data_IF_153825289695
#
_entry.id   IF_153825289695
#
_cell.length_a   1.000
_cell.length_b   1.000
_cell.length_c   1.000
_cell.angle_alpha   90.00
_cell.angle_beta   90.00
_cell.angle_gamma   90.00
#
_symmetry.space_group_name_H-M   'P 1'
#
loop_
_entity.id
_entity.type
_entity.pdbx_description
1 polymer ?
#
# COMPACT_ATOMS: atom_id res chain seq x y z
N UNK A 1 4.38 -4.85 -0.51
CA UNK A 1 3.08 -5.36 -0.56
C UNK A 1 2.44 -7.05 -0.15
N UNK A 2 3.35 -7.81 -0.65
CA UNK A 2 3.09 -9.12 -0.15
C UNK A 2 3.37 -9.71 0.79
N UNK A 3 4.90 -8.87 1.77
CA UNK A 3 5.13 -9.48 2.82
C UNK A 3 4.17 -8.47 3.50
N UNK A 4 3.69 -7.69 3.65
CA UNK A 4 2.23 -6.87 4.64
C UNK A 4 1.85 -7.69 4.60
N UNK A 5 0.80 -8.35 3.60
CA UNK A 5 -0.25 -9.04 3.43
C UNK A 5 0.32 -10.50 4.10
N UNK A 6 1.15 -11.14 4.01
CA UNK A 6 1.60 -12.31 3.97
C UNK A 6 2.09 -12.43 5.95
N UNK A 7 2.39 -11.46 6.45
CA UNK A 7 2.99 -11.08 7.64
C UNK A 7 1.71 -11.24 8.30
N UNK A 8 0.03 -10.78 8.04
CA UNK A 8 -0.96 -10.80 8.76
C UNK A 8 -1.72 -11.78 8.71
N UNK A 9 -1.30 -13.43 8.19
CA UNK A 9 -1.73 -14.69 7.73
C UNK A 9 -2.21 -14.65 6.25
N UNK A 10 -2.58 -13.92 5.89
CA UNK A 10 -3.37 -14.32 4.49
C UNK A 10 -1.98 -14.95 3.28
N UNK A 11 -2.69 -15.81 2.65
CA UNK A 11 -1.79 -16.76 1.82
C UNK A 11 -1.50 -15.67 0.46
N UNK A 12 -0.30 -15.52 -0.08
CA UNK A 12 0.02 -14.92 -1.30
C UNK A 12 -0.65 -15.96 -2.47
N UNK A 13 -1.01 -15.88 -3.49
CA UNK A 13 -1.04 -16.63 -4.80
C UNK A 13 -0.32 -15.85 -5.68
N UNK A 14 0.06 -16.70 -6.34
CA UNK A 14 0.75 -16.08 -7.81
C UNK A 14 1.03 -17.27 -8.69
N UNK A 15 1.63 -16.98 -9.99
CA UNK A 15 2.39 -17.65 -11.20
C UNK A 15 3.66 -18.16 -11.13
N UNK A 16 4.70 -17.55 -10.42
CA UNK A 16 6.05 -17.44 -10.49
C UNK A 16 6.73 -17.03 -11.95
N UNK A 17 6.33 -16.25 -12.19
CA UNK A 17 6.69 -15.82 -13.62
C UNK A 17 7.70 -14.45 -13.23
N UNK A 18 8.19 -14.52 -14.22
CA UNK A 18 9.47 -13.22 -14.14
C UNK A 18 8.97 -11.76 -14.15
N UNK A 19 9.11 -11.30 -12.81
CA UNK A 19 9.14 -9.86 -11.78
C UNK A 19 8.35 -10.21 -11.08
N UNK A 20 7.08 -9.36 -11.42
CA UNK A 20 6.38 -8.92 -9.92
C UNK A 20 5.30 -10.39 -9.48
N UNK A 21 5.58 -11.55 -9.95
CA UNK A 21 5.18 -12.89 -9.94
C UNK A 21 5.96 -13.27 -8.45
N UNK A 22 7.19 -13.73 -8.65
CA UNK A 22 8.45 -13.83 -8.21
C UNK A 22 8.90 -13.28 -6.95
N UNK A 23 8.67 -11.87 -7.47
CA UNK A 23 8.81 -10.77 -6.04
C UNK A 23 7.48 -11.01 -5.41
N UNK A 24 6.62 -11.49 -5.50
CA UNK A 24 5.26 -11.27 -4.11
C UNK A 24 5.74 -12.89 -3.69
N UNK A 25 6.06 -14.03 -4.25
CA UNK A 25 6.44 -15.44 -3.55
C UNK A 25 7.36 -14.74 -2.42
N UNK A 26 8.79 -14.04 -3.36
CA UNK A 26 9.77 -13.64 -2.17
C UNK A 26 8.87 -12.80 -0.98
N UNK A 27 8.67 -11.56 -1.58
CA UNK A 27 8.06 -11.11 -0.28
C UNK A 27 7.21 -11.93 0.92
N UNK A 28 6.51 -12.86 0.16
CA UNK A 28 5.76 -13.71 1.24
C UNK A 28 6.67 -14.48 2.33
N UNK A 29 7.52 -15.09 1.36
CA UNK A 29 8.75 -16.00 2.29
C UNK A 29 9.20 -15.02 3.59
N UNK A 30 9.69 -13.87 2.51
CA UNK A 30 10.72 -12.59 3.91
C UNK A 30 9.51 -12.22 5.52
N UNK A 31 8.44 -12.66 5.19
CA UNK A 31 7.88 -12.01 6.17
C UNK A 31 7.18 -13.87 7.24
N UNK A 32 7.95 -14.90 6.47
CA UNK A 32 7.59 -16.10 7.22
C UNK A 32 6.07 -16.63 6.75
N UNK A 33 5.23 -15.95 5.83
CA UNK A 33 4.03 -15.89 5.22
C UNK A 33 3.78 -17.46 4.75
N UNK A 34 2.53 -17.90 4.42
CA UNK A 34 2.41 -18.87 3.52
C UNK A 34 2.28 -18.24 1.47
N UNK A 35 2.93 -19.11 0.56
CA UNK A 35 2.62 -18.92 -0.91
C UNK A 35 2.33 -19.98 -1.52
N UNK A 36 1.24 -19.78 -2.51
CA UNK A 36 1.42 -21.15 -3.46
C UNK A 36 1.76 -20.24 -4.77
N UNK A 37 2.23 -20.98 -5.14
CA UNK A 37 2.58 -20.75 -6.96
C UNK A 37 1.97 -21.60 -7.54
N UNK A 38 1.28 -21.43 -8.73
CA UNK A 38 -0.20 -22.15 -9.42
C UNK A 38 0.65 -22.42 -11.12
N UNK A 39 1.61 -23.48 -11.48
CA UNK A 39 2.12 -23.18 -12.09
C UNK A 39 1.53 -23.79 -14.24
N UNK A 40 1.92 -23.39 -14.86
CA UNK A 40 1.74 -23.52 -16.34
C UNK A 40 2.11 -25.11 -17.11
N UNK A 41 2.99 -25.69 -16.53
CA UNK A 41 3.97 -26.70 -16.67
C UNK A 41 3.18 -27.66 -15.19
N UNK A 42 3.91 -28.90 -15.32
CA UNK A 42 3.94 -29.88 -14.75
C UNK A 42 4.88 -29.48 -12.85
N UNK A 43 4.47 -30.33 -12.36
CA UNK A 43 5.12 -29.98 -11.05
C UNK A 43 6.79 -30.35 -10.94
N UNK A 44 6.82 -31.47 -11.50
CA UNK A 44 7.95 -31.95 -11.98
C UNK A 44 9.33 -30.85 -12.88
N UNK A 45 8.60 -30.21 -13.66
CA UNK A 45 9.37 -28.91 -14.23
C UNK A 45 8.85 -27.87 -14.09
N UNK A 46 9.13 -27.26 -13.01
CA UNK A 46 8.74 -25.75 -12.69
C UNK A 46 9.39 -24.56 -13.46
N UNK A 47 8.48 -24.19 -13.86
CA UNK A 47 8.99 -22.84 -15.06
C UNK A 47 8.67 -21.23 -14.48
N UNK A 48 9.94 -20.67 -14.74
CA UNK A 48 11.23 -20.81 -15.25
C UNK A 48 11.99 -21.31 -14.34
N UNK A 49 13.00 -21.82 -15.04
CA UNK A 49 14.18 -23.03 -14.78
C UNK A 49 15.21 -21.88 -13.66
N UNK A 50 14.88 -20.37 -13.92
CA UNK A 50 15.99 -20.04 -12.76
C UNK A 50 15.41 -19.10 -12.09
N UNK A 51 14.24 -19.60 -11.70
CA UNK A 51 13.35 -19.61 -10.39
C UNK A 51 13.32 -20.70 -9.60
N UNK A 52 14.25 -21.71 -9.73
CA UNK A 52 14.37 -23.14 -9.14
C UNK A 52 14.37 -23.26 -7.38
N UNK A 53 15.11 -22.26 -7.39
CA UNK A 53 15.38 -22.07 -6.15
C UNK A 53 14.50 -21.03 -5.05
N UNK A 54 14.15 -20.34 -5.78
CA UNK A 54 12.44 -19.56 -5.09
C UNK A 54 11.53 -20.95 -5.25
N UNK A 55 11.18 -22.06 -6.17
CA UNK A 55 10.61 -22.37 -5.99
C UNK A 55 10.32 -23.72 -5.02
N UNK A 56 11.65 -24.17 -4.90
CA UNK A 56 11.90 -25.03 -3.86
C UNK A 56 11.78 -24.35 -2.37
N UNK A 57 12.38 -23.03 -2.15
CA UNK A 57 12.17 -21.74 -0.98
C UNK A 57 10.29 -21.69 -0.29
N UNK A 58 9.76 -21.90 -1.63
CA UNK A 58 8.09 -22.08 -1.38
C UNK A 58 7.71 -23.16 -0.90
N UNK A 59 8.39 -24.53 -1.11
CA UNK A 59 7.97 -25.65 -0.41
C UNK A 59 8.61 -25.63 0.82
N UNK A 60 9.60 -25.65 0.87
CA UNK A 60 10.40 -25.44 2.50
C UNK A 60 9.97 -24.70 3.42
N UNK A 61 9.29 -23.22 2.72
CA UNK A 61 8.53 -22.28 3.74
C UNK A 61 6.85 -23.11 4.11
N UNK A 62 6.54 -23.93 3.95
CA UNK A 62 5.36 -24.69 3.73
C UNK A 62 4.22 -24.11 3.01
N UNK A 63 4.25 -23.61 2.31
CA UNK A 63 4.19 -23.16 0.59
C UNK A 63 3.67 -24.27 -0.22
N UNK A 64 3.24 -23.98 -1.11
CA UNK A 64 3.40 -25.15 -2.36
C UNK A 64 3.07 -25.01 -3.74
N UNK A 65 3.78 -25.95 -4.64
CA UNK A 65 3.28 -25.72 -5.54
C UNK A 65 2.48 -26.43 -6.82
N UNK A 66 1.27 -25.50 -7.45
CA UNK A 66 0.36 -26.36 -7.65
C UNK A 66 0.18 -26.36 -9.39
N UNK A 67 -0.40 -27.54 -10.21
CA UNK A 67 -0.66 -27.79 -11.66
C UNK A 67 -1.03 -28.38 -11.78
N UNK A 68 -2.48 -28.02 -12.64
CA UNK A 68 -3.53 -28.76 -13.41
C UNK A 68 -2.99 -29.51 -14.08
N UNK A 69 -2.13 -29.69 -14.83
CA UNK A 69 -1.42 -30.94 -15.99
C UNK A 69 -0.68 -31.59 -15.29
N UNK A 70 -0.67 -32.84 -15.99
CA UNK A 70 0.39 -33.83 -16.02
C UNK A 70 1.30 -33.19 -14.87
N UNK A 71 2.36 -34.17 -14.18
CA UNK A 71 3.50 -33.94 -13.60
C UNK A 71 4.81 -33.43 -13.86
N UNK A 72 5.05 -34.05 -15.34
CA UNK A 72 6.05 -34.37 -16.39
C UNK A 72 5.60 -32.86 -17.62
N UNK A 73 4.22 -32.78 -17.44
CA UNK A 73 4.17 -31.43 -19.09
C UNK A 73 5.15 -30.44 -19.24
N UNK A 74 5.39 -30.04 -20.18
CA UNK A 74 6.68 -29.10 -20.37
C UNK A 74 5.36 -27.81 -20.40
N UNK A 75 5.80 -26.38 -19.67
CA UNK A 75 5.14 -25.48 -20.40
C UNK A 75 4.47 -25.20 -21.78
N UNK A 76 3.66 -24.28 -21.82
CA UNK A 76 3.38 -23.89 -23.33
C UNK A 76 2.93 -22.39 -23.12
N UNK A 77 3.08 -22.12 -24.72
CA UNK A 77 2.36 -20.34 -24.37
C UNK A 77 0.66 -20.23 -23.60
N UNK A 78 -0.01 -20.87 -24.33
CA UNK A 78 -1.68 -21.20 -24.06
C UNK A 78 -1.87 -21.45 -22.96
N UNK A 79 -1.20 -22.38 -22.21
CA UNK A 79 -0.85 -22.62 -20.77
C UNK A 79 -0.86 -21.63 -19.48
N UNK A 80 -0.35 -20.53 -19.84
CA UNK A 80 0.25 -19.61 -18.93
C UNK A 80 -1.48 -18.57 -18.60
N UNK A 81 -1.90 -18.45 -20.20
CA UNK A 81 -3.40 -18.01 -19.88
C UNK A 81 -4.56 -18.57 -19.10
N UNK A 82 -4.36 -20.02 -19.81
CA UNK A 82 -4.98 -21.18 -18.89
C UNK A 82 -5.10 -21.05 -17.63
N UNK A 83 -4.04 -21.44 -17.01
CA UNK A 83 -3.62 -21.35 -15.75
C UNK A 83 -3.60 -19.76 -15.12
N UNK A 84 -4.11 -18.69 -15.73
CA UNK A 84 -4.41 -18.05 -14.83
C UNK A 84 -5.89 -17.68 -14.24
N UNK A 85 -6.75 -18.26 -15.33
CA UNK A 85 -7.92 -18.20 -14.43
C UNK A 85 -7.84 -19.40 -13.23
N UNK A 86 -6.85 -20.40 -12.32
CA UNK A 86 -7.08 -21.17 -11.18
C UNK A 86 -6.53 -19.84 -10.29
N UNK A 87 -5.47 -19.06 -10.92
CA UNK A 87 -4.89 -18.09 -9.87
C UNK A 87 -5.99 -17.21 -9.14
N UNK A 88 -7.17 -16.58 -10.10
CA UNK A 88 -8.04 -15.28 -9.92
C UNK A 88 -8.99 -16.28 -8.88
N UNK A 89 -9.45 -17.74 -9.52
CA UNK A 89 -10.24 -18.60 -8.65
C UNK A 89 -10.13 -18.68 -7.63
N UNK A 90 -8.89 -19.05 -7.17
CA UNK A 90 -8.29 -19.70 -5.44
C UNK A 90 -8.24 -18.32 -4.86
N UNK A 91 -8.36 -16.97 -5.12
CA UNK A 91 -7.91 -15.65 -4.23
C UNK A 91 -9.03 -15.01 -4.18
N UNK A 92 -9.20 -14.87 -2.78
CA UNK A 92 -10.62 -13.87 -2.52
C UNK A 92 -10.21 -12.55 -3.01
N UNK A 93 -9.05 -11.74 -3.38
CA UNK A 93 -9.02 -10.24 -3.88
C UNK A 93 -7.51 -10.40 -4.69
N UNK A 94 -7.51 -10.03 -6.69
CA UNK A 94 -6.67 -9.90 -7.31
C UNK A 94 -6.16 -9.08 -7.13
N UNK A 95 -4.88 -8.21 -6.85
CA UNK A 95 -4.22 -7.32 -7.08
C UNK A 95 -3.13 -7.31 -8.25
N UNK A 96 -3.49 -6.31 -9.34
CA UNK A 96 -2.24 -6.09 -10.17
C UNK A 96 -1.39 -4.75 -10.22
N UNK A 97 -0.11 -5.05 -10.00
CA UNK A 97 0.85 -4.30 -9.61
C UNK A 97 1.22 -3.27 -10.70
N UNK A 98 1.56 -4.52 -11.84
CA UNK A 98 1.97 -3.67 -13.06
C UNK A 98 1.45 -4.59 -14.58
N UNK A 99 0.65 -3.48 -15.23
CA UNK A 99 0.45 -4.37 -16.20
C UNK A 99 0.27 -2.86 -17.89
N UNK A 100 1.29 -3.61 -19.01
CA UNK A 100 1.13 -2.92 -19.88
C UNK A 100 -0.38 -3.26 -20.77
N UNK A 101 -0.67 -2.51 -21.62
CA UNK A 101 -1.74 -3.10 -22.42
C UNK A 101 -1.99 -4.33 -22.56
N UNK A 102 -1.33 -4.78 -23.34
CA UNK A 102 -1.35 -6.44 -23.45
C UNK A 102 -1.45 -7.21 -22.65
N UNK A 103 -0.57 -6.92 -21.15
CA UNK A 103 -0.29 -7.95 -20.59
C UNK A 103 -1.31 -9.42 -20.19
N UNK A 104 -0.69 -10.48 -20.05
CA UNK A 104 -1.35 -11.39 -19.19
C UNK A 104 -2.25 -11.43 -17.80
N UNK A 105 -1.69 -10.31 -17.20
CA UNK A 105 -2.29 -9.83 -15.92
C UNK A 105 -3.55 -9.12 -15.97
N UNK A 106 -4.14 -8.85 -17.06
CA UNK A 106 -5.24 -8.37 -17.36
C UNK A 106 -5.98 -9.40 -17.28
N UNK A 107 -5.42 -11.00 -18.14
CA UNK A 107 -6.35 -11.95 -18.39
C UNK A 107 -6.35 -12.26 -16.95
N UNK A 108 -6.10 -12.65 -15.63
CA UNK A 108 -6.22 -12.40 -14.53
C UNK A 108 -6.87 -11.72 -13.70
N UNK A 109 -6.89 -10.56 -14.56
CA UNK A 109 -7.66 -9.30 -13.84
C UNK A 109 -9.62 -9.64 -14.07
N UNK A 110 -9.62 -9.89 -15.32
CA UNK A 110 -10.68 -10.73 -15.95
C UNK A 110 -11.12 -11.42 -15.90
N UNK A 111 -10.16 -12.94 -15.28
CA UNK A 111 -11.02 -14.03 -14.75
C UNK A 111 -11.46 -13.61 -13.05
N UNK A 112 -10.98 -12.71 -12.25
CA UNK A 112 -11.53 -12.32 -10.96
C UNK A 112 -12.43 -11.58 -11.33
N UNK A 113 -13.04 -10.47 -11.93
CA UNK A 113 -14.47 -10.30 -12.04
C UNK A 113 -15.33 -10.92 -12.76
N UNK A 114 -14.85 -11.82 -13.45
CA UNK A 114 -15.72 -12.91 -14.10
C UNK A 114 -16.39 -14.15 -12.81
N UNK A 115 -15.29 -13.82 -12.32
CA UNK A 115 -15.76 -15.00 -10.41
C UNK A 115 -16.14 -13.99 -9.50
N UNK A 116 -16.63 -13.08 -9.34
CA UNK A 116 -17.12 -12.47 -8.45
C UNK A 116 -16.15 -11.82 -7.33
N UNK A 117 -14.74 -11.94 -8.18
CA UNK A 117 -13.91 -11.91 -7.19
C UNK A 117 -13.39 -10.27 -6.61
N UNK A 118 -12.66 -9.34 -5.49
CA UNK A 118 -12.25 -8.34 -5.63
C UNK A 118 -11.19 -7.75 -6.40
N UNK A 119 -10.93 -6.98 -7.09
CA UNK A 119 -9.89 -6.09 -7.92
C UNK A 119 -9.33 -5.44 -7.76
N UNK A 120 -8.14 -4.89 -7.39
CA UNK A 120 -6.94 -4.18 -7.12
C UNK A 120 -6.15 -3.77 -8.05
N UNK A 121 -5.52 -2.51 -8.38
CA UNK A 121 -4.74 -2.35 -9.07
C UNK A 121 -4.04 -1.04 -8.39
N UNK A 122 -2.50 -1.47 -8.45
CA UNK A 122 -1.31 -0.23 -8.23
C UNK A 122 -1.71 1.07 -9.34
N UNK A 123 -1.73 2.11 -8.49
CA UNK A 123 -1.59 3.55 -9.61
C UNK A 123 -0.13 3.17 -10.31
N UNK A 124 0.37 4.11 -11.41
CA UNK A 124 1.46 4.43 -11.83
C UNK A 124 1.54 5.63 -12.64
N UNK A 125 2.53 5.97 -13.15
CA UNK A 125 2.60 7.56 -14.22
C UNK A 125 1.70 7.09 -15.16
N UNK A 126 1.01 8.28 -15.54
CA UNK A 126 0.53 8.14 -16.94
C UNK A 126 1.15 8.13 -18.11
N UNK A 127 2.22 7.90 -18.21
CA UNK A 127 2.94 7.95 -19.67
C UNK A 127 3.70 6.81 -19.27
N UNK A 128 3.60 6.04 -17.88
CA UNK A 128 4.21 4.59 -18.18
C UNK A 128 4.06 3.76 -19.13
N UNK A 129 4.84 2.92 -20.18
CA UNK A 129 3.85 1.65 -20.80
C UNK A 129 3.26 0.85 -19.91
N UNK A 130 3.81 0.32 -18.44
CA UNK A 130 3.45 -0.68 -17.04
C UNK A 130 2.53 0.19 -16.91
N UNK A 131 2.17 1.24 -16.80
CA UNK A 131 1.05 2.01 -15.69
C UNK A 131 -0.51 1.36 -16.59
N UNK A 132 -0.55 1.41 -18.03
CA UNK A 132 -1.57 1.87 -18.75
C UNK A 132 -3.02 0.97 -18.47
N UNK A 133 -2.43 -0.43 -18.03
CA UNK A 133 -3.50 -1.59 -17.99
C UNK A 133 -3.72 -1.39 -16.77
N UNK A 134 -3.41 -1.19 -14.98
CA UNK A 134 -3.73 -0.71 -14.45
C UNK A 134 -4.48 0.76 -13.61
N UNK A 135 -4.18 1.79 -15.09
CA UNK A 135 -4.97 2.82 -14.68
C UNK A 135 -6.59 2.22 -15.32
N UNK A 136 -6.44 1.74 -16.28
CA UNK A 136 -7.58 0.83 -17.46
C UNK A 136 -8.26 0.38 -16.42
N UNK A 137 -8.00 -0.48 -15.48
CA UNK A 137 -8.52 -1.29 -14.53
C UNK A 137 -9.42 -0.12 -13.03
N UNK A 138 -8.11 0.73 -12.95
CA UNK A 138 -8.87 1.37 -11.55
C UNK A 138 -10.06 2.48 -12.19
N UNK A 139 -9.85 2.97 -14.06
CA UNK A 139 -10.89 3.90 -14.27
C UNK A 139 -12.46 2.76 -14.61
N UNK A 140 -12.18 1.13 -14.77
CA UNK A 140 -13.34 0.35 -14.76
C UNK A 140 -13.75 -0.19 -13.42
N UNK A 141 -13.34 0.55 -12.38
CA UNK A 141 -14.20 0.18 -10.92
C UNK A 141 -13.14 -1.01 -10.01
N UNK A 142 -11.92 -1.22 -10.68
CA UNK A 142 -10.86 -1.77 -9.53
C UNK A 142 -10.35 -0.81 -8.56
N UNK A 143 -10.19 -1.03 -7.44
CA UNK A 143 -9.61 -0.57 -5.79
C UNK A 143 -8.38 -0.39 -6.25
N UNK A 144 -7.86 1.22 -6.16
CA UNK A 144 -6.82 1.80 -6.15
C UNK A 144 -6.09 1.55 -4.37
N UNK A 145 -4.92 0.26 -5.07
CA UNK A 145 -4.33 -0.38 -4.06
C UNK A 145 -2.66 0.55 -3.96
N UNK A 146 -2.64 1.26 -2.47
CA UNK A 146 -0.95 2.45 -2.81
C UNK A 146 -0.03 1.13 -1.68
N UNK A 147 -0.44 0.87 -1.06
CA UNK A 147 0.24 0.11 -0.08
C UNK A 147 -0.13 -1.79 0.32
N UNK A 148 0.29 -2.42 1.19
CA UNK A 148 -0.07 -3.48 1.92
C UNK A 148 -1.07 -3.48 2.51
N UNK A 149 -1.46 -2.37 3.08
CA UNK A 149 -3.08 -2.19 4.06
C UNK A 149 -3.98 -2.31 3.12
N UNK A 150 -4.17 -1.65 1.93
CA UNK A 150 -5.38 -1.57 0.83
C UNK A 150 -5.41 -2.57 0.62
N UNK A 151 -4.44 -3.09 -0.04
CA UNK A 151 -4.59 -4.69 -0.17
C UNK A 151 -4.88 -6.24 1.01
N UNK A 152 -4.96 -5.53 1.83
CA UNK A 152 -4.97 -6.60 3.06
C UNK A 152 -6.81 -6.05 3.21
N UNK A 153 -7.31 -5.08 3.18
CA UNK A 153 -8.49 -4.17 3.20
C UNK A 153 -9.65 -5.23 2.09
N UNK A 154 -8.72 -5.11 1.07
CA UNK A 154 -9.61 -5.88 -0.20
C UNK A 154 -10.05 -7.22 0.15
N UNK A 155 -8.84 -7.87 1.30
CA UNK A 155 -9.11 -9.24 1.18
C UNK A 155 -10.42 -9.50 2.47
N UNK A 156 -9.97 -8.60 3.32
CA UNK A 156 -10.82 -8.95 4.90
C UNK A 156 -12.12 -7.91 4.63
N UNK A 157 -13.68 -8.61 4.44
CA UNK A 157 -14.38 -7.65 4.37
C UNK A 157 -14.37 -6.89 5.52
N UNK A 158 -14.67 -5.49 5.75
CA UNK A 158 -14.67 -4.36 7.02
C UNK A 158 -15.90 -5.19 7.53
N UNK A 159 -15.54 -5.95 8.66
CA UNK A 159 -16.02 -6.19 10.06
C UNK A 159 -17.62 -5.11 9.97
N UNK A 160 -18.50 -5.27 10.43
CA UNK A 160 -19.77 -4.81 10.38
C UNK A 160 -20.29 -4.14 11.07
N UNK A 161 -18.73 -3.60 12.02
CA UNK A 161 -18.88 -2.73 13.25
C UNK A 161 -19.09 -0.94 13.20
N UNK A 162 -18.50 -0.91 11.51
CA UNK A 162 -18.76 0.48 11.02
C UNK A 162 -18.09 1.32 11.74
N UNK A 163 -16.71 0.34 12.06
CA UNK A 163 -15.69 1.83 12.24
C UNK A 163 -14.33 2.23 11.88
N UNK A 164 -14.30 1.64 10.41
CA UNK A 164 -13.34 2.09 9.77
C UNK A 164 -13.77 3.45 9.16
N UNK A 165 -12.65 4.47 10.00
CA UNK A 165 -12.77 5.74 9.15
C UNK A 165 -12.81 5.61 7.77
N UNK A 166 -13.70 6.64 6.97
CA UNK A 166 -14.59 6.80 5.60
C UNK A 166 -13.21 7.11 4.85
N UNK A 167 -11.78 7.48 5.51
CA UNK A 167 -10.65 7.66 5.26
C UNK A 167 -9.52 6.93 6.07
N UNK A 168 -9.66 5.59 5.36
CA UNK A 168 -8.66 4.98 6.71
C UNK A 168 -6.52 4.79 6.58
N UNK A 169 -6.63 6.14 6.08
CA UNK A 169 -5.29 6.41 7.02
C UNK A 169 -5.91 6.03 8.37
N UNK A 170 -5.29 5.45 9.04
CA UNK A 170 -4.68 6.36 10.58
C UNK A 170 -4.17 7.34 10.30
N UNK A 171 -5.44 8.30 11.56
CA UNK A 171 -5.03 10.04 11.67
C UNK A 171 -3.79 9.55 12.45
N UNK A 172 -2.95 10.02 11.87
CA UNK A 172 -1.15 9.89 13.13
C UNK A 172 -2.18 10.33 13.98
N UNK A 173 -2.07 10.03 15.23
CA UNK A 173 -2.23 11.19 16.43
C UNK A 173 -1.14 11.77 16.85
N UNK A 174 -0.33 11.66 16.15
CA UNK A 174 1.05 12.38 16.09
C UNK A 174 0.86 14.04 15.21
N UNK A 175 0.42 14.28 14.52
CA UNK A 175 -0.15 15.82 13.53
C UNK A 175 -0.14 16.42 14.99
N UNK A 176 0.56 16.81 15.56
CA UNK A 176 -0.11 18.06 16.99
C UNK A 176 -0.65 19.19 16.10
N UNK A 177 -0.30 19.82 15.30
CA UNK A 177 -1.11 20.88 14.24
C UNK A 177 -1.93 20.34 13.67
N UNK A 178 -2.48 19.62 13.00
CA UNK A 178 -4.23 19.13 13.01
C UNK A 178 -5.10 19.24 14.01
N UNK A 179 -4.49 18.67 15.03
CA UNK A 179 -5.72 18.43 16.51
C UNK A 179 -5.34 20.18 17.05
N UNK A 180 -4.99 20.84 16.65
CA UNK A 180 -4.94 22.36 17.38
C UNK A 180 -6.27 23.12 17.16
N UNK A 181 -6.40 23.78 18.60
CA UNK A 181 -7.66 24.89 18.62
C UNK A 181 -8.01 25.73 17.62
N UNK A 182 -8.61 26.43 16.94
CA UNK A 182 -8.80 27.52 15.59
C UNK A 182 -8.08 28.97 16.29
N UNK A 183 -7.74 28.85 17.45
CA UNK A 183 -7.10 29.84 17.98
C UNK A 183 -5.26 29.49 18.13
N UNK A 184 -5.38 28.41 18.50
CA UNK A 184 -3.71 28.06 18.59
C UNK A 184 -3.25 27.78 16.79
N UNK A 185 -4.25 27.24 16.05
CA UNK A 185 -3.65 27.13 14.82
C UNK A 185 -3.48 28.70 13.95
N UNK A 186 -4.22 29.44 14.08
CA UNK A 186 -3.61 30.82 13.78
C UNK A 186 -2.80 31.03 14.27
N UNK A 187 -2.44 31.09 15.73
CA UNK A 187 -0.90 31.96 16.19
C UNK A 187 0.21 30.68 15.60
N UNK A 188 0.29 29.06 15.10
CA UNK A 188 1.03 28.48 14.66
C UNK A 188 1.06 29.27 13.44
N UNK A 189 0.12 29.27 12.72
CA UNK A 189 0.17 29.72 11.13
C UNK A 189 1.12 31.04 10.98
N UNK A 190 1.19 32.03 11.88
CA UNK A 190 1.48 33.38 12.06
C UNK A 190 2.61 32.96 12.46
N UNK A 191 3.41 32.26 12.71
CA UNK A 191 4.80 31.99 13.18
C UNK A 191 5.47 31.71 11.86
N UNK A 192 6.68 32.47 11.88
CA UNK A 192 7.19 32.49 10.33
C UNK A 192 8.49 31.29 10.46
N UNK A 193 8.80 30.51 9.86
CA UNK A 193 9.38 28.95 9.58
C UNK A 193 11.14 29.53 9.59
N UNK A 194 11.69 30.59 9.66
CA UNK A 194 13.37 30.68 9.81
C UNK A 194 13.61 31.55 10.58
N UNK A 195 13.02 32.44 11.50
CA UNK A 195 12.88 33.54 11.72
C UNK A 195 12.11 33.94 13.40
N UNK A 196 12.86 34.43 14.73
CA UNK A 196 12.10 34.63 15.76
C UNK A 196 11.12 35.49 15.54
N UNK A 197 10.03 35.31 15.79
CA UNK A 197 8.89 36.94 15.98
C UNK A 197 8.33 36.98 17.33
N UNK A 198 8.06 38.35 17.70
CA UNK A 198 7.74 39.08 19.04
C UNK A 198 6.42 38.85 18.83
N UNK A 199 6.06 38.95 20.17
CA UNK A 199 4.27 38.81 20.55
C UNK A 199 3.52 39.98 19.54
N UNK A 200 3.95 40.89 19.91
CA UNK A 200 3.28 41.77 18.95
C UNK A 200 3.08 41.45 17.45
N UNK A 201 4.10 41.39 16.85
CA UNK A 201 4.25 40.75 15.32
C UNK A 201 3.16 39.65 15.58
N UNK A 202 3.15 38.43 15.68
CA UNK A 202 2.29 37.49 15.99
C UNK A 202 0.58 37.60 15.76
N UNK A 203 0.55 38.78 17.18
CA UNK A 203 -0.96 39.73 17.02
C UNK A 203 -0.90 40.03 15.88
N UNK A 204 -0.54 40.93 15.09
CA UNK A 204 -0.97 41.44 14.09
C UNK A 204 -0.78 40.52 12.82
N UNK A 205 -0.32 39.28 12.55
CA UNK A 205 -0.28 38.39 11.45
C UNK A 205 -1.46 37.67 12.04
N UNK A 206 -1.77 37.33 13.29
CA UNK A 206 -2.72 36.42 13.56
C UNK A 206 -4.32 36.89 13.97
N UNK A 207 -4.52 38.14 13.60
CA UNK A 207 -5.28 39.09 13.77
C UNK A 207 -6.01 38.55 15.15
N UNK A 208 -4.79 38.48 16.13
CA UNK A 208 -5.63 38.17 17.61
C UNK A 208 -5.33 38.99 18.52
N UNK A 209 -5.96 38.92 20.32
CA UNK A 209 -5.33 40.12 21.11
C UNK A 209 -3.74 39.59 21.72
N UNK A 210 -3.79 40.39 22.44
CA UNK A 210 -2.25 39.80 23.48
C UNK A 210 -2.51 38.46 24.21
N UNK A 211 -3.74 38.73 24.31
CA UNK A 211 -3.80 37.44 25.83
C UNK A 211 -4.30 36.17 25.15
N UNK A 212 -4.81 36.21 23.72
CA UNK A 212 -5.20 34.92 23.29
C UNK A 212 -4.03 34.50 22.35
N UNK A 213 -3.06 35.28 21.84
CA UNK A 213 -1.67 34.97 21.39
C UNK A 213 -0.76 34.03 22.68
N UNK A 214 -1.12 35.30 23.96
CA UNK A 214 -0.20 34.32 24.81
C UNK A 214 -0.74 32.84 25.28
N UNK A 215 -1.98 33.29 25.64
CA UNK A 215 -2.13 31.48 25.52
C UNK A 215 -1.71 30.43 24.47
N UNK A 216 -2.40 30.71 23.69
CA UNK A 216 -2.43 30.08 22.56
C UNK A 216 -0.30 29.52 22.17
N UNK A 217 0.60 30.60 22.81
CA UNK A 217 2.07 30.67 22.74
C UNK A 217 2.30 29.41 24.01
N UNK A 218 1.51 30.01 24.92
CA UNK A 218 2.10 28.40 25.99
C UNK A 218 1.68 26.90 25.85
N UNK A 219 0.37 26.95 25.68
CA UNK A 219 -0.02 25.61 24.77
C UNK A 219 0.66 24.74 24.12
N UNK A 220 1.04 25.66 22.61
CA UNK A 220 2.20 25.23 21.98
C UNK A 220 3.30 25.10 22.03
N UNK A 221 3.95 25.69 23.02
CA UNK A 221 4.96 25.54 23.73
C UNK A 221 5.16 24.52 24.65
N UNK A 222 3.87 24.08 25.30
CA UNK A 222 3.93 22.64 26.41
C UNK A 222 3.60 21.69 25.30
N UNK A 223 3.24 21.46 24.05
CA UNK A 223 2.82 20.68 23.20
C UNK A 223 4.28 20.74 21.73
N UNK A 224 5.17 21.02 22.43
CA UNK A 224 6.57 20.96 21.61
C UNK A 224 6.45 21.75 20.56
N UNK A 225 5.44 22.53 20.12
CA UNK A 225 5.30 22.92 18.52
C UNK A 225 5.90 24.20 18.43
N UNK A 226 6.20 25.21 19.43
CA UNK A 226 6.62 25.88 18.77
C UNK A 226 8.10 26.23 20.21
N UNK A 227 8.85 27.08 20.21
CA UNK A 227 10.25 27.63 21.12
C UNK A 227 10.06 28.87 21.51
N UNK A 228 10.39 29.44 22.48
CA UNK A 228 10.36 30.68 23.10
C UNK A 228 12.04 31.38 23.17
N UNK A 229 12.66 32.57 22.93
CA UNK A 229 13.55 32.54 23.02
C UNK A 229 13.84 34.19 23.42
N UNK A 230 14.42 34.55 24.29
CA UNK A 230 14.51 35.93 24.27
C UNK A 230 15.01 37.04 23.12
N UNK A 231 14.30 36.38 21.62
CA UNK A 231 14.64 37.28 20.55
C UNK A 231 13.11 36.74 19.97
N UNK A 232 12.34 36.15 20.16
CA UNK A 232 10.88 35.92 19.85
C UNK A 232 11.05 34.56 19.77
N UNK A 233 9.59 34.09 19.40
CA UNK A 233 9.19 32.83 18.94
C UNK A 233 9.12 32.08 17.73
N UNK A 234 9.66 31.10 17.52
CA UNK A 234 9.84 30.54 16.56
C UNK A 234 8.82 28.98 16.66
N UNK A 235 8.58 28.48 15.80
CA UNK A 235 8.38 26.84 15.39
C UNK A 235 8.57 25.90 15.35
N UNK A 236 9.08 24.97 16.51
CA UNK A 236 10.06 23.87 16.39
C UNK A 236 10.07 22.82 15.23
N UNK A 237 10.80 22.47 14.38
CA UNK A 237 10.92 21.79 13.24
C UNK A 237 9.84 20.87 13.77
N UNK A 238 9.16 20.10 12.51
CA UNK A 238 8.22 19.17 12.77
C UNK A 238 10.02 18.03 12.42
N UNK A 239 9.90 16.85 12.94
CA UNK A 239 10.51 15.95 13.76
C UNK A 239 11.74 15.85 11.99
N UNK A 240 12.69 16.16 11.80
CA UNK A 240 13.38 15.11 10.59
C UNK A 240 13.17 13.74 11.05
N UNK A 241 13.17 12.76 9.80
CA UNK A 241 12.66 11.25 9.83
C UNK A 241 14.44 10.89 10.26
#
# INVERSE_FOLDING_TARGET
MAAFVAAAGVTVVSGGAIGIDIEAHRGALSARGHTICILAGGVCNPYPACHAGDFRAVIDGGGALISEVAPTARPAKWRFLTRNRLIAAWSGATVVVEAGARSGALATARRAMEYGRELGAVPGAVDAPMSVGCLELARNGATIIRDGRDALELVRPVSADGTAPLFGMPVDEDRGVDALEPTQRRVWEALPRSAPASVEAICVAAALSRDEVSHALMDLSVAGLVSGSTRGWTRTGAGRP
#
